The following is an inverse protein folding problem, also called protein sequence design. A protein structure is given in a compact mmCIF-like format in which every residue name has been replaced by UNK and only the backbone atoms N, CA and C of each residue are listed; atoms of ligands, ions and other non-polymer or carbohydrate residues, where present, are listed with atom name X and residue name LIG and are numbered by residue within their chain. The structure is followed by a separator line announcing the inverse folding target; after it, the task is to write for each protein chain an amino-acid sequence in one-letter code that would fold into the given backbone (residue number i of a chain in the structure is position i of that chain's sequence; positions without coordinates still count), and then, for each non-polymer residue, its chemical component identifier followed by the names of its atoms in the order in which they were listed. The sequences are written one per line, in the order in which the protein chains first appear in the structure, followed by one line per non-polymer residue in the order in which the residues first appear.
data_IF_562689955695
#
_entry.id   IF_562689955695
#
_cell.length_a   1.000
_cell.length_b   1.000
_cell.length_c   1.000
_cell.angle_alpha   90.00
_cell.angle_beta   90.00
_cell.angle_gamma   90.00
#
_symmetry.space_group_name_H-M   'P 1'
#
loop_
_entity.id
_entity.type
_entity.pdbx_description
1 polymer ?
#
# COMPACT_ATOMS: atom_id res chain seq x y z
N UNK A 1 86.44 20.83 -12.18
CA UNK A 1 86.00 19.60 -11.97
C UNK A 1 84.78 19.86 -11.16
N UNK A 2 84.13 19.41 -12.54
CA UNK A 2 82.87 18.43 -12.65
C UNK A 2 81.79 18.17 -12.13
N UNK A 3 80.61 18.71 -12.83
CA UNK A 3 79.12 18.31 -13.29
C UNK A 3 78.80 17.14 -12.48
N UNK A 4 77.51 16.72 -12.22
CA UNK A 4 75.84 17.50 -12.93
C UNK A 4 74.66 17.45 -11.75
N UNK A 5 74.20 18.16 -12.09
CA UNK A 5 72.35 17.87 -12.02
C UNK A 5 71.80 16.91 -12.16
N UNK A 6 70.49 16.97 -11.72
CA UNK A 6 69.30 16.48 -12.06
C UNK A 6 68.34 16.86 -11.27
N UNK A 7 67.04 17.54 -11.54
CA UNK A 7 66.53 17.32 -12.47
C UNK A 7 64.45 16.59 -12.29
N UNK A 8 63.99 17.33 -12.16
CA UNK A 8 62.38 17.09 -11.62
C UNK A 8 61.70 15.82 -11.78
N UNK A 9 60.68 15.67 -10.74
CA UNK A 9 59.74 15.36 -11.08
C UNK A 9 58.76 15.16 -10.30
N UNK A 10 57.71 16.27 -9.96
CA UNK A 10 56.61 16.56 -8.45
C UNK A 10 55.27 15.56 -9.30
N UNK A 11 55.49 14.29 -9.06
CA UNK A 11 54.02 13.08 -8.95
C UNK A 11 53.48 13.85 -7.79
N UNK A 12 52.04 14.95 -8.66
CA UNK A 12 50.72 14.79 -7.73
C UNK A 12 49.63 13.74 -7.64
N UNK A 13 50.46 13.02 -6.33
CA UNK A 13 49.45 11.83 -6.54
C UNK A 13 48.03 12.15 -5.97
N UNK A 14 47.76 12.33 -6.72
CA UNK A 14 45.89 12.79 -6.76
C UNK A 14 45.49 11.65 -6.32
N UNK A 15 45.25 11.23 -4.90
CA UNK A 15 44.50 10.13 -4.24
C UNK A 15 43.29 10.84 -4.29
N UNK A 16 42.24 9.91 -5.52
CA UNK A 16 40.61 9.96 -5.50
C UNK A 16 40.45 9.36 -4.17
N UNK A 17 39.83 10.65 -3.49
CA UNK A 17 39.30 10.07 -2.30
C UNK A 17 37.93 9.35 -2.84
N UNK A 18 37.31 7.90 -2.12
CA UNK A 18 36.60 7.20 -2.70
C UNK A 18 35.86 7.75 -2.11
N UNK A 19 34.11 7.72 -2.71
CA UNK A 19 32.78 8.67 -1.81
C UNK A 19 32.64 7.79 -1.06
N UNK A 20 32.89 8.52 0.54
CA UNK A 20 31.97 7.78 1.69
C UNK A 20 30.79 7.05 2.04
N UNK A 21 30.64 6.19 2.65
CA UNK A 21 29.69 5.47 2.52
C UNK A 21 28.76 6.49 2.61
N UNK A 22 26.92 6.19 1.81
CA UNK A 22 26.06 6.74 1.63
C UNK A 22 25.75 6.97 2.67
N UNK A 23 25.13 8.10 3.56
CA UNK A 23 24.63 8.15 4.56
C UNK A 23 22.76 7.76 4.53
N UNK A 24 22.87 6.34 5.02
CA UNK A 24 21.38 5.94 5.03
C UNK A 24 20.84 6.35 4.63
N UNK A 25 19.78 6.81 3.85
CA UNK A 25 18.91 7.68 3.74
C UNK A 25 17.72 7.07 5.07
N UNK A 26 17.24 7.89 5.99
CA UNK A 26 16.52 7.23 7.07
C UNK A 26 14.75 6.17 6.63
N UNK A 27 15.15 4.86 6.32
CA UNK A 27 13.99 3.64 5.80
C UNK A 27 12.80 4.01 6.87
N UNK A 28 12.21 5.07 6.74
CA UNK A 28 11.02 4.95 7.42
C UNK A 28 9.90 4.03 7.04
N UNK A 29 9.24 3.51 8.27
CA UNK A 29 7.80 2.39 7.76
C UNK A 29 7.00 2.86 7.13
N UNK A 30 6.66 2.02 6.08
CA UNK A 30 5.47 1.71 5.36
C UNK A 30 4.32 2.54 5.97
N UNK A 31 4.00 2.32 7.57
CA UNK A 31 2.99 2.44 8.42
C UNK A 31 3.19 4.19 9.21
N UNK A 32 4.08 4.93 8.55
CA UNK A 32 4.33 6.10 8.81
C UNK A 32 3.53 6.67 7.66
N UNK A 33 3.40 7.92 7.47
CA UNK A 33 3.25 9.30 6.60
C UNK A 33 4.62 9.29 5.72
N UNK A 34 5.85 9.75 5.87
CA UNK A 34 7.00 9.89 5.68
C UNK A 34 7.14 8.31 4.73
N UNK A 35 6.81 7.43 5.19
CA UNK A 35 7.38 5.82 4.84
C UNK A 35 6.30 5.58 3.62
N UNK A 36 5.02 6.03 3.85
CA UNK A 36 4.17 6.22 2.35
C UNK A 36 4.92 7.26 1.18
N UNK A 37 4.57 8.30 1.88
CA UNK A 37 4.94 9.55 0.87
C UNK A 37 5.88 8.79 0.19
N UNK A 38 7.04 8.53 0.89
CA UNK A 38 8.57 7.67 -0.06
C UNK A 38 7.68 6.54 -1.03
N UNK A 39 6.88 5.77 -0.77
CA UNK A 39 6.53 4.57 -1.53
C UNK A 39 5.80 4.99 -2.39
N UNK A 40 5.11 6.37 -2.21
CA UNK A 40 3.66 6.54 -3.30
C UNK A 40 4.29 7.19 -4.62
N UNK A 41 5.37 8.01 -3.93
CA UNK A 41 6.02 9.06 -5.25
C UNK A 41 7.55 8.55 -5.71
N UNK A 42 7.66 7.29 -5.26
CA UNK A 42 8.83 6.90 -5.90
C UNK A 42 8.56 6.34 -6.93
N UNK A 43 9.74 6.55 -8.31
CA UNK A 43 9.28 6.15 -9.54
C UNK A 43 8.70 4.95 -9.73
N UNK A 44 8.25 4.06 -11.02
CA UNK A 44 7.84 3.34 -10.87
C UNK A 44 8.91 2.28 -11.54
N UNK A 45 9.77 1.37 -11.57
CA UNK A 45 10.59 0.25 -11.68
C UNK A 45 10.04 0.14 -12.96
N UNK A 46 11.24 0.55 -14.10
CA UNK A 46 10.71 0.00 -15.26
C UNK A 46 11.26 -0.89 -16.05
N UNK A 47 11.20 -1.86 -16.92
CA UNK A 47 12.19 -2.65 -17.37
C UNK A 47 13.18 -1.78 -18.57
N UNK A 48 13.57 -2.76 -18.88
CA UNK A 48 14.71 -2.40 -19.82
C UNK A 48 14.05 -2.05 -21.61
N UNK A 49 14.05 -1.18 -22.04
CA UNK A 49 13.07 -1.09 -23.39
C UNK A 49 14.64 -2.06 -24.26
N UNK A 50 13.65 -3.00 -25.48
CA UNK A 50 14.63 -3.29 -26.23
C UNK A 50 15.38 -1.90 -27.13
N UNK A 51 16.75 -2.61 -27.12
CA UNK A 51 17.61 -1.63 -27.57
C UNK A 51 18.19 -0.57 -26.45
N UNK A 52 17.86 -0.65 -25.15
CA UNK A 52 18.46 -0.27 -24.43
C UNK A 52 19.94 -0.85 -23.83
N UNK A 53 21.07 0.18 -23.63
CA UNK A 53 22.14 -0.37 -23.10
C UNK A 53 22.31 -1.58 -21.97
N UNK A 54 23.07 -2.88 -22.18
CA UNK A 54 22.96 -4.08 -21.14
C UNK A 54 23.35 -2.58 -19.39
N UNK A 55 22.05 -3.21 -18.58
CA UNK A 55 22.35 -3.22 -17.12
C UNK A 55 23.63 -3.87 -16.81
N UNK A 56 24.49 -3.13 -15.64
CA UNK A 56 25.20 -3.80 -14.58
C UNK A 56 24.54 -5.01 -13.70
N UNK A 57 25.20 -6.30 -13.61
CA UNK A 57 24.86 -6.98 -11.97
C UNK A 57 24.19 -6.30 -11.40
N UNK A 58 24.43 -4.91 -10.67
CA UNK A 58 23.99 -4.29 -9.56
C UNK A 58 22.25 -3.92 -9.98
N UNK A 59 22.48 -2.98 -11.05
CA UNK A 59 20.94 -2.93 -11.51
C UNK A 59 20.22 -4.47 -11.58
N UNK A 60 20.62 -4.84 -12.71
CA UNK A 60 20.14 -5.97 -12.94
C UNK A 60 19.59 -6.62 -10.91
N UNK A 61 20.37 -6.92 -10.03
CA UNK A 61 19.97 -7.28 -8.90
C UNK A 61 19.03 -6.40 -7.87
N UNK A 62 19.10 -5.05 -8.39
CA UNK A 62 18.02 -4.08 -8.03
C UNK A 62 16.90 -4.18 -8.13
N UNK A 63 16.76 -4.14 -9.37
CA UNK A 63 15.29 -4.22 -10.22
C UNK A 63 14.61 -5.59 -9.93
N UNK A 64 15.31 -7.52 -9.68
CA UNK A 64 15.33 -8.70 -9.25
C UNK A 64 14.54 -8.58 -8.03
N UNK A 65 15.54 -7.86 -7.33
CA UNK A 65 15.05 -7.69 -5.68
C UNK A 65 14.11 -7.16 -5.18
N UNK A 66 13.14 -6.38 -5.95
CA UNK A 66 12.55 -5.28 -5.97
C UNK A 66 11.44 -5.69 -5.58
N UNK A 67 10.73 -6.78 -6.63
CA UNK A 67 9.62 -7.45 -6.59
C UNK A 67 8.40 -6.81 -6.98
N UNK A 68 9.29 -6.20 -8.45
CA UNK A 68 7.96 -5.18 -9.03
C UNK A 68 6.31 -5.64 -9.10
N UNK A 69 6.09 -5.05 -8.70
CA UNK A 69 4.48 -5.14 -8.69
C UNK A 69 3.86 -5.02 -9.62
N UNK A 70 3.61 -6.58 -9.99
CA UNK A 70 2.63 -6.52 -11.76
C UNK A 70 1.29 -6.38 -12.04
N UNK A 71 0.84 -5.35 -12.26
CA UNK A 71 -0.53 -5.01 -12.54
C UNK A 71 -1.80 -5.91 -13.05
N UNK A 72 -2.64 -6.36 -12.35
CA UNK A 72 -3.42 -7.99 -12.54
C UNK A 72 -4.53 -6.87 -12.65
N UNK A 73 -5.74 -8.32 -13.51
CA UNK A 73 -6.93 -7.25 -13.36
C UNK A 73 -7.96 -7.25 -11.97
N UNK A 74 -7.79 -8.01 -10.61
CA UNK A 74 -7.65 -7.93 -9.82
C UNK A 74 -7.41 -6.66 -9.01
N UNK A 75 -5.89 -6.35 -8.91
CA UNK A 75 -5.83 -4.69 -8.68
C UNK A 75 -6.74 -3.31 -9.75
N UNK A 76 -6.75 -3.85 -10.60
CA UNK A 76 -7.88 -2.65 -11.44
C UNK A 76 -9.03 -2.63 -10.78
N UNK A 77 -9.65 -4.18 -10.53
CA UNK A 77 -11.13 -4.33 -10.17
C UNK A 77 -11.58 -3.31 -8.80
N UNK A 78 -10.08 -3.96 -8.28
CA UNK A 78 -9.90 -3.30 -6.80
C UNK A 78 -10.24 -1.59 -6.84
N UNK A 79 -8.99 -1.32 -7.58
CA UNK A 79 -8.83 0.21 -7.85
C UNK A 79 -10.23 0.73 -7.91
N UNK A 80 -10.98 0.36 -8.95
CA UNK A 80 -12.02 0.69 -9.69
C UNK A 80 -13.38 0.54 -8.31
N UNK A 81 -13.51 -0.23 -7.17
CA UNK A 81 -14.06 -0.10 -6.23
C UNK A 81 -14.03 0.73 -5.52
N UNK A 82 -12.55 0.67 -4.84
CA UNK A 82 -12.10 1.61 -3.98
C UNK A 82 -12.75 3.34 -3.97
N UNK A 83 -12.32 3.37 -5.39
CA UNK A 83 -12.46 4.63 -6.11
C UNK A 83 -13.82 4.97 -6.61
N UNK A 84 -14.90 4.11 -6.59
CA UNK A 84 -16.08 4.45 -6.49
C UNK A 84 -17.00 4.49 -4.87
N UNK A 85 -16.67 4.00 -4.40
CA UNK A 85 -17.16 4.51 -2.67
C UNK A 85 -16.16 5.46 -2.31
N UNK A 86 -15.16 5.79 -2.85
CA UNK A 86 -15.04 7.35 -2.52
C UNK A 86 -15.25 8.38 -3.27
N UNK A 87 -16.20 8.08 -4.32
CA UNK A 87 -16.77 9.40 -4.43
C UNK A 87 -18.02 9.19 -4.33
N UNK A 88 -18.70 8.20 -3.93
CA UNK A 88 -20.15 8.30 -3.51
C UNK A 88 -19.82 8.53 -2.05
N UNK A 89 -18.87 8.22 -0.86
CA UNK A 89 -19.01 8.76 0.21
C UNK A 89 -18.62 10.41 0.36
N UNK A 90 -18.26 11.31 -0.73
CA UNK A 90 -18.11 12.31 -0.73
C UNK A 90 -19.48 13.29 -0.60
N UNK A 91 -20.62 12.81 -0.73
CA UNK A 91 -21.79 13.49 -0.40
C UNK A 91 -22.98 13.18 0.74
N UNK A 92 -21.94 11.64 1.65
CA UNK A 92 -22.70 11.61 2.71
C UNK A 92 -22.10 11.93 4.20
N UNK A 93 -22.98 13.00 4.26
CA UNK A 93 -22.49 13.86 5.62
C UNK A 93 -22.92 13.24 7.13
N UNK A 94 -24.23 12.37 6.99
CA UNK A 94 -24.43 12.26 8.45
C UNK A 94 -24.25 10.84 8.37
N UNK A 95 -23.80 9.94 7.45
CA UNK A 95 -23.33 8.50 8.08
C UNK A 95 -22.33 7.86 8.09
N UNK A 96 -21.56 7.08 8.04
CA UNK A 96 -20.18 6.24 7.65
C UNK A 96 -20.15 6.37 5.96
N UNK A 97 -18.68 6.64 5.59
CA UNK A 97 -18.57 6.50 4.13
C UNK A 97 -18.88 4.86 4.08
N UNK A 98 -19.27 4.75 2.75
CA UNK A 98 -19.32 3.14 2.32
C UNK A 98 -18.18 2.21 2.52
N UNK A 99 -17.58 1.34 3.03
CA UNK A 99 -16.64 0.69 3.26
C UNK A 99 -16.80 -0.19 2.13
N UNK A 100 -15.33 -1.12 2.30
CA UNK A 100 -14.97 -1.98 1.63
C UNK A 100 -13.91 -3.51 2.02
N UNK A 101 -14.35 -4.58 2.18
CA UNK A 101 -13.70 -5.41 2.89
C UNK A 101 -12.77 -6.68 1.37
N UNK A 102 -11.66 -7.00 1.92
CA UNK A 102 -11.52 -7.60 0.54
C UNK A 102 -10.46 -8.43 1.27
N UNK A 103 -11.34 -9.78 1.41
CA UNK A 103 -10.69 -11.04 1.73
C UNK A 103 -9.94 -12.06 0.58
N UNK A 104 -8.89 -13.42 1.47
CA UNK A 104 -8.53 -14.15 0.61
C UNK A 104 -7.83 -14.99 1.32
N UNK A 105 -6.95 -15.90 0.66
CA UNK A 105 -5.70 -16.93 1.79
C UNK A 105 -4.92 -16.17 1.68
N UNK A 106 -4.26 -16.59 2.88
CA UNK A 106 -2.55 -15.98 2.95
C UNK A 106 -2.11 -16.02 1.71
N UNK A 107 -1.04 -14.82 1.87
CA UNK A 107 -0.13 -15.14 0.15
C UNK A 107 -0.56 -14.55 -0.87
N UNK A 108 -1.95 -14.27 -0.85
CA UNK A 108 -2.96 -13.82 -1.94
C UNK A 108 -2.38 -12.52 -2.55
N UNK A 109 -1.23 -11.90 -2.38
CA UNK A 109 -0.98 -10.35 -2.81
C UNK A 109 -2.13 -9.50 -2.02
N UNK A 110 -2.95 -9.77 -1.26
CA UNK A 110 -3.77 -8.53 -0.70
C UNK A 110 -3.12 -7.33 -0.14
N UNK A 111 -1.90 -7.30 0.61
CA UNK A 111 -1.23 -6.35 1.18
C UNK A 111 -0.89 -5.60 0.15
N UNK A 112 -0.36 -6.33 -1.18
CA UNK A 112 0.48 -5.77 -2.32
C UNK A 112 -0.68 -5.06 -3.17
N UNK A 113 -1.95 -5.36 -3.44
CA UNK A 113 -3.65 -5.14 -3.76
C UNK A 113 -3.62 -3.60 -3.29
N UNK A 114 -3.72 -3.56 -1.96
CA UNK A 114 -3.71 -2.61 -0.79
C UNK A 114 -3.04 -1.26 -1.32
N UNK A 115 -2.16 -1.65 -1.25
CA UNK A 115 -0.43 -0.60 -1.63
C UNK A 115 -0.59 0.07 -2.82
N UNK A 116 -0.85 -1.10 -3.79
CA UNK A 116 -0.69 -0.28 -5.14
C UNK A 116 -2.38 0.43 -5.69
N UNK A 117 -3.34 -0.30 -5.10
CA UNK A 117 -4.75 1.19 -4.84
C UNK A 117 -4.70 2.32 -4.22
N UNK A 118 -4.19 2.19 -2.97
CA UNK A 118 -3.97 3.43 -2.01
C UNK A 118 -2.72 4.20 -3.28
N UNK A 119 -1.52 3.68 -3.54
CA UNK A 119 -0.98 5.05 -3.96
C UNK A 119 -1.75 5.15 -5.32
N UNK A 120 -2.28 4.53 -6.32
CA UNK A 120 -3.10 4.97 -7.03
C UNK A 120 -4.26 6.09 -6.85
N UNK A 121 -4.72 6.24 -5.72
CA UNK A 121 -5.50 7.09 -5.17
C UNK A 121 -4.71 8.35 -4.81
N UNK A 122 -4.18 7.79 -4.03
CA UNK A 122 -2.65 9.07 -3.47
C UNK A 122 -2.55 9.87 -4.83
N UNK A 123 -1.79 9.75 -5.83
CA UNK A 123 -1.13 9.92 -6.98
C UNK A 123 -2.70 10.74 -7.83
N UNK A 124 -3.62 10.06 -7.59
CA UNK A 124 -4.74 10.84 -8.70
C UNK A 124 -5.12 11.96 -8.16
N UNK A 125 -5.12 11.63 -6.72
CA UNK A 125 -5.87 12.92 -5.27
C UNK A 125 -4.76 14.13 -5.24
N UNK A 126 -3.39 14.04 -5.52
CA UNK A 126 -2.08 15.23 -5.29
C UNK A 126 -1.99 15.89 -7.09
N UNK A 127 -2.42 14.77 -8.19
CA UNK A 127 -2.67 15.75 -9.22
C UNK A 127 -3.79 16.59 -9.83
N UNK A 128 -4.78 16.41 -8.80
CA UNK A 128 -6.26 16.89 -9.02
C UNK A 128 -6.03 18.06 -8.09
N UNK A 129 -5.57 18.20 -6.88
CA UNK A 129 -5.18 19.00 -5.61
C UNK A 129 -3.88 19.71 -5.87
N UNK A 130 -3.11 20.22 -6.79
CA UNK A 130 -1.83 20.31 -6.42
C UNK A 130 -1.85 21.67 -5.58
N UNK A 131 -0.51 21.71 -4.75
CA UNK A 131 -0.21 22.27 -3.36
C UNK A 131 0.16 23.89 -4.08
N UNK A 132 -0.66 24.50 -3.59
CA UNK A 132 -0.68 26.15 -3.89
C UNK A 132 1.16 25.99 -3.32
N UNK A 133 1.51 27.40 -4.10
CA UNK A 133 2.55 28.03 -3.32
C UNK A 133 2.67 28.33 -2.57
N UNK A 134 3.31 28.22 -1.83
CA UNK A 134 3.91 28.70 0.16
C UNK A 134 2.85 27.67 0.94
N UNK A 135 2.61 26.31 0.49
CA UNK A 135 1.47 25.86 1.74
C UNK A 135 2.63 25.45 2.46
N UNK A 136 2.29 25.39 3.73
CA UNK A 136 3.83 24.64 4.65
C UNK A 136 2.99 23.45 5.45
N UNK A 137 1.59 23.26 4.51
CA UNK A 137 1.30 21.61 5.01
C UNK A 137 0.94 20.47 4.01
N UNK A 138 1.33 19.52 3.73
CA UNK A 138 1.43 18.43 2.66
C UNK A 138 0.03 17.76 2.70
N UNK A 139 -0.95 17.96 1.80
CA UNK A 139 -1.76 17.13 1.90
C UNK A 139 -1.90 15.31 2.19
N UNK A 140 -2.51 14.77 2.84
CA UNK A 140 -2.31 12.95 3.65
C UNK A 140 -3.46 12.91 2.96
N UNK A 141 -3.84 12.31 1.45
CA UNK A 141 -4.92 11.55 1.14
C UNK A 141 -5.45 10.09 1.76
N UNK A 142 -4.25 9.45 1.82
CA UNK A 142 -4.10 7.95 2.17
C UNK A 142 -3.55 8.09 3.50
N UNK A 143 -4.13 7.12 4.74
CA UNK A 143 -3.08 6.24 5.51
C UNK A 143 -3.35 4.93 5.31
N UNK A 144 -2.21 4.09 6.09
CA UNK A 144 -2.15 2.94 5.97
C UNK A 144 -1.49 2.00 7.21
N UNK A 145 -2.27 1.14 7.89
CA UNK A 145 -2.04 0.77 8.80
C UNK A 145 -1.90 -0.76 9.03
N UNK A 146 -1.30 -1.35 9.53
CA UNK A 146 -0.88 -2.46 10.05
C UNK A 146 -1.53 -3.16 11.27
N UNK A 147 -2.42 -4.17 11.12
CA UNK A 147 -3.81 -4.41 12.73
C UNK A 147 -2.18 -5.04 13.83
N UNK A 148 -1.46 -4.62 15.00
CA UNK A 148 -0.69 -5.28 15.51
C UNK A 148 -1.30 -7.18 15.75
N UNK A 149 -0.46 -7.86 16.04
CA UNK A 149 -0.99 -9.34 16.76
C UNK A 149 -1.64 -8.65 18.28
N UNK A 150 -2.90 -9.39 19.00
CA UNK A 150 -3.40 -9.01 19.77
C UNK A 150 -3.64 -7.84 20.14
N UNK A 151 -4.06 -7.04 18.95
CA UNK A 151 -4.40 -5.38 19.19
C UNK A 151 -5.39 -5.54 20.29
N UNK A 152 -5.54 -4.43 21.07
CA UNK A 152 -6.33 -3.61 22.38
C UNK A 152 -6.98 -2.77 21.16
N UNK A 153 -8.19 -1.91 22.12
CA UNK A 153 -8.41 -0.56 21.28
C UNK A 153 -7.82 0.50 21.20
N UNK A 154 -6.55 0.38 22.02
CA UNK A 154 -6.27 1.48 22.87
C UNK A 154 -4.69 1.49 21.88
N UNK A 155 -4.16 0.22 21.97
CA UNK A 155 -3.10 -0.29 20.90
C UNK A 155 -3.40 0.21 19.28
N UNK A 156 -4.74 0.27 18.95
CA UNK A 156 -4.45 0.50 17.88
C UNK A 156 -4.73 1.53 17.18
N UNK A 157 -5.49 2.75 18.08
CA UNK A 157 -5.33 3.59 18.47
C UNK A 157 -4.47 4.91 18.52
N UNK A 158 -3.29 4.01 19.04
CA UNK A 158 -2.08 4.43 19.02
C UNK A 158 -1.15 3.95 17.69
N UNK A 159 -1.60 3.19 16.88
CA UNK A 159 -1.08 2.83 15.12
C UNK A 159 -1.57 3.80 14.37
N UNK A 160 -2.87 4.27 14.56
CA UNK A 160 -3.46 5.28 14.25
C UNK A 160 -2.46 6.99 14.28
N UNK A 161 -2.10 7.24 15.56
CA UNK A 161 -1.83 8.22 15.99
C UNK A 161 -0.17 8.16 15.42
N UNK A 162 0.54 6.61 15.32
CA UNK A 162 1.99 6.80 14.74
C UNK A 162 1.95 7.21 13.49
N UNK A 163 0.74 6.98 12.34
CA UNK A 163 0.62 6.96 10.69
C UNK A 163 1.38 8.51 10.93
N UNK A 164 0.40 9.55 11.36
CA UNK A 164 0.37 10.73 11.31
C UNK A 164 1.54 11.47 12.29
N UNK A 165 2.72 10.86 12.93
CA UNK A 165 3.35 11.46 14.05
C UNK A 165 2.33 12.18 15.32
N UNK A 166 1.17 11.65 15.15
CA UNK A 166 0.77 12.55 16.93
C UNK A 166 1.48 12.26 17.73
N UNK A 167 1.94 12.93 19.00
CA UNK A 167 2.69 12.47 20.01
C UNK A 167 1.73 12.04 20.59
N UNK A 168 1.86 10.86 21.54
CA UNK A 168 1.15 9.76 22.54
C UNK A 168 1.95 9.90 23.71
N UNK A 169 1.42 9.59 24.74
CA UNK A 169 2.18 9.46 25.98
C UNK A 169 1.53 8.12 26.75
N UNK A 170 2.44 7.67 27.43
CA UNK A 170 2.15 6.62 28.13
C UNK A 170 0.51 6.97 29.50
N UNK A 171 0.78 8.03 29.75
CA UNK A 171 -0.46 8.47 30.55
C UNK A 171 -2.20 8.84 29.45
N UNK A 172 -1.92 8.51 28.36
CA UNK A 172 -3.24 9.17 27.52
C UNK A 172 -4.23 8.26 27.36
N UNK A 173 -5.10 8.34 27.76
CA UNK A 173 -6.78 7.13 27.99
C UNK A 173 -6.89 7.12 26.00
N UNK A 174 -7.53 5.96 25.80
CA UNK A 174 -7.86 5.42 24.19
C UNK A 174 -8.97 7.04 24.06
N UNK A 175 -9.63 7.50 24.86
CA UNK A 175 -10.10 8.45 24.50
C UNK A 175 -9.88 9.73 23.35
N UNK A 176 -8.56 10.35 24.27
CA UNK A 176 -7.81 11.24 24.51
C UNK A 176 -7.43 10.51 22.83
N UNK A 177 -6.27 9.75 22.63
CA UNK A 177 -5.29 9.83 21.80
C UNK A 177 -6.67 9.34 20.02
N UNK A 178 -7.90 8.97 20.47
CA UNK A 178 -8.81 8.89 19.15
C UNK A 178 -9.35 9.89 18.95
N UNK A 179 -9.84 10.91 20.22
CA UNK A 179 -9.72 12.25 19.69
C UNK A 179 -8.70 13.24 19.07
N UNK A 180 -7.85 13.11 19.49
CA UNK A 180 -6.70 13.59 18.56
C UNK A 180 -6.16 13.19 16.67
N UNK A 181 -6.27 11.87 16.96
CA UNK A 181 -6.62 10.78 15.93
C UNK A 181 -7.64 11.79 14.78
N UNK A 182 -9.04 11.48 15.82
CA UNK A 182 -9.97 12.34 14.43
C UNK A 182 -9.74 13.76 14.05
N UNK A 183 -9.36 14.37 14.98
CA UNK A 183 -9.41 15.77 14.83
C UNK A 183 -7.77 15.93 13.62
N UNK A 184 -6.69 15.18 14.00
CA UNK A 184 -5.37 15.16 12.66
C UNK A 184 -6.33 14.97 11.90
N UNK A 185 -6.72 13.44 11.75
CA UNK A 185 -6.98 12.94 10.04
C UNK A 185 -7.88 14.12 9.02
N UNK A 186 -9.02 14.60 9.93
CA UNK A 186 -10.06 15.36 8.84
C UNK A 186 -9.27 16.66 9.21
N UNK A 187 -7.97 17.21 9.67
CA UNK A 187 -7.12 18.64 9.56
C UNK A 187 -6.20 18.41 8.09
N UNK A 188 -5.65 17.06 8.43
CA UNK A 188 -4.55 16.09 7.22
C UNK A 188 -5.48 16.61 5.91
N UNK A 189 -6.60 16.08 6.04
CA UNK A 189 -7.54 16.02 4.62
C UNK A 189 -7.79 14.37 4.05
N UNK A 190 -7.68 13.41 5.06
CA UNK A 190 -7.43 11.50 4.59
C UNK A 190 -8.47 11.53 4.10
N UNK A 191 -8.84 10.86 2.97
CA UNK A 191 -10.04 10.90 2.42
C UNK A 191 -10.56 8.97 1.73
N UNK A 192 -9.17 8.72 2.49
CA UNK A 192 -8.80 6.69 2.21
C UNK A 192 -8.30 6.47 3.47
N UNK A 193 -8.44 5.29 4.35
CA UNK A 193 -7.80 4.62 4.83
C UNK A 193 -7.81 2.95 4.76
N UNK A 194 -6.66 2.31 4.75
CA UNK A 194 -6.63 1.37 4.65
C UNK A 194 -6.02 0.46 5.56
N UNK A 195 -6.40 -0.13 6.03
CA UNK A 195 -6.27 -1.54 7.41
C UNK A 195 -6.17 -2.47 6.67
N UNK A 196 -4.75 -3.27 7.28
CA UNK A 196 -4.34 -4.46 6.81
C UNK A 196 -4.62 -5.38 7.99
N UNK A 197 -4.24 -6.69 7.81
CA UNK A 197 -4.49 -7.94 8.26
C UNK A 197 -5.83 -7.67 9.46
N UNK A 198 -7.08 -7.43 9.01
CA UNK A 198 -8.22 -7.39 10.61
C UNK A 198 -8.43 -8.25 11.09
N UNK A 199 -8.23 -9.34 10.65
CA UNK A 199 -8.38 -10.83 11.02
C UNK A 199 -7.44 -11.26 11.96
N UNK A 200 -6.23 -10.27 12.42
CA UNK A 200 -5.72 -10.06 13.91
C UNK A 200 -6.61 -9.81 15.14
N UNK A 201 -7.74 -9.35 14.75
CA UNK A 201 -8.55 -8.80 15.63
C UNK A 201 -9.74 -10.03 15.66
N UNK A 202 -9.57 -10.49 17.22
CA UNK A 202 -10.13 -11.66 17.50
C UNK A 202 -11.74 -11.15 18.08
N UNK A 203 -12.77 -11.07 17.17
CA UNK A 203 -13.81 -10.15 18.01
C UNK A 203 -14.54 -10.80 19.06
N UNK A 204 -14.63 -12.53 19.41
CA UNK A 204 -14.62 -13.29 20.10
C UNK A 204 -14.18 -13.14 21.44
N UNK A 205 -13.12 -12.48 21.58
CA UNK A 205 -12.60 -11.67 23.24
C UNK A 205 -12.76 -10.83 23.09
N UNK A 206 -13.29 -10.17 24.41
CA UNK A 206 -13.18 -9.02 25.06
C UNK A 206 -12.64 -7.51 24.33
N UNK A 207 -11.64 -7.91 24.44
CA UNK A 207 -10.40 -6.94 24.07
C UNK A 207 -10.28 -7.00 22.27
N UNK A 208 -11.09 -7.95 21.64
CA UNK A 208 -11.07 -7.85 20.22
C UNK A 208 -12.26 -7.40 19.80
N UNK A 209 -13.02 -7.49 20.52
CA UNK A 209 -14.98 -6.55 20.37
C UNK A 209 -14.49 -5.28 21.25
N UNK A 210 -13.33 -4.79 21.87
CA UNK A 210 -13.59 -3.28 21.92
C UNK A 210 -12.69 -2.44 20.67
N UNK A 211 -11.25 -3.28 20.30
CA UNK A 211 -10.90 -2.72 18.94
C UNK A 211 -11.54 -2.74 17.74
N UNK A 212 -13.06 -3.73 17.22
CA UNK A 212 -13.32 -3.72 16.54
C UNK A 212 -14.82 -2.47 16.67
N UNK A 213 -15.30 -2.39 17.99
CA UNK A 213 -15.36 -0.85 17.93
C UNK A 213 -15.19 0.32 18.20
N UNK A 214 -14.19 0.24 18.49
CA UNK A 214 -13.06 1.77 18.12
C UNK A 214 -13.10 1.68 16.76
N UNK A 215 -12.80 0.53 15.77
CA UNK A 215 -12.60 0.52 14.21
C UNK A 215 -14.09 1.30 13.70
N UNK A 216 -14.82 0.74 14.76
CA UNK A 216 -16.78 1.92 14.03
C UNK A 216 -16.60 3.03 14.70
N UNK A 217 -16.22 3.33 15.53
CA UNK A 217 -15.96 4.80 15.87
C UNK A 217 -15.24 5.81 15.09
N UNK A 218 -14.15 5.19 15.06
CA UNK A 218 -13.01 5.76 13.59
C UNK A 218 -13.64 6.18 12.58
N UNK A 219 -14.83 5.31 12.09
CA UNK A 219 -15.32 4.94 10.77
C UNK A 219 -16.29 6.48 10.62
N UNK A 220 -16.89 6.15 11.96
CA UNK A 220 -18.22 7.15 11.80
C UNK A 220 -17.91 8.52 11.62
N UNK A 221 -16.80 8.75 12.84
CA UNK A 221 -16.02 10.13 13.20
C UNK A 221 -14.74 10.79 12.08
N UNK A 222 -14.16 9.63 11.20
CA UNK A 222 -13.14 10.15 10.57
C UNK A 222 -14.28 10.39 8.95
N UNK A 223 -14.52 11.16 8.30
CA UNK A 223 -14.83 11.26 6.93
C UNK A 223 -13.95 10.60 5.66
N UNK A 224 -13.91 9.56 5.58
CA UNK A 224 -12.91 8.98 4.72
C UNK A 224 -13.47 7.50 4.26
N UNK A 225 -13.22 7.00 3.51
CA UNK A 225 -13.46 5.72 2.46
C UNK A 225 -12.48 4.77 3.19
N UNK A 226 -13.02 3.63 4.42
CA UNK A 226 -12.06 2.48 4.71
C UNK A 226 -12.19 1.16 3.94
N UNK A 227 -10.90 1.03 3.70
CA UNK A 227 -10.67 -0.44 3.37
C UNK A 227 -10.00 -1.28 4.17
N UNK A 228 -10.74 -2.39 4.50
CA UNK A 228 -9.99 -3.23 5.18
C UNK A 228 -9.40 -4.69 4.73
N UNK A 229 -8.69 -5.37 5.13
CA UNK A 229 -7.77 -6.29 4.35
C UNK A 229 -7.93 -7.48 5.35
N UNK A 230 -7.92 -8.54 5.18
CA UNK A 230 -7.57 -9.89 5.93
C UNK A 230 -7.87 -11.61 5.69
N UNK A 231 -7.88 -12.18 6.52
CA UNK A 231 -8.31 -13.54 6.10
C UNK A 231 -9.89 -13.91 6.32
N UNK A 232 -10.70 -14.70 5.75
CA UNK A 232 -11.69 -14.94 6.25
C UNK A 232 -12.82 -13.81 7.37
N UNK A 233 -12.52 -12.72 6.60
CA UNK A 233 -13.08 -11.28 7.36
C UNK A 233 -14.81 -11.17 7.59
N UNK A 234 -15.23 -12.44 6.49
CA UNK A 234 -17.06 -12.72 6.87
C UNK A 234 -17.41 -12.77 8.11
N UNK A 235 -16.34 -13.09 8.63
CA UNK A 235 -17.49 -13.55 10.01
C UNK A 235 -17.02 -12.16 11.21
N UNK A 236 -16.65 -11.35 10.53
CA UNK A 236 -16.61 -9.87 11.61
C UNK A 236 -17.24 -8.97 11.31
N UNK A 237 -18.49 -8.91 12.02
CA UNK A 237 -19.52 -7.84 11.81
C UNK A 237 -18.78 -6.42 11.87
N UNK A 238 -18.39 -6.00 11.09
CA UNK A 238 -18.29 -4.39 10.45
C UNK A 238 -19.55 -3.87 9.82
N UNK A 239 -20.49 -3.14 10.73
CA UNK A 239 -21.49 -2.97 10.16
C UNK A 239 -21.91 -1.96 8.63
N UNK A 240 -20.82 -1.99 7.74
CA UNK A 240 -20.94 -1.09 6.82
C UNK A 240 -19.87 -1.68 5.55
N UNK A 241 -19.85 -2.59 5.54
CA UNK A 241 -18.91 -3.48 4.21
C UNK A 241 -19.38 -4.00 3.12
N UNK A 242 -19.29 -3.48 1.88
CA UNK A 242 -19.95 -3.93 0.81
C UNK A 242 -18.95 -5.14 0.34
N UNK A 243 -19.00 -6.35 -0.04
CA UNK A 243 -18.06 -7.39 0.04
C UNK A 243 -18.27 -7.22 -1.66
N UNK A 244 -16.92 -7.24 -2.18
CA UNK A 244 -16.60 -7.69 -3.75
C UNK A 244 -16.80 -8.96 -3.95
N UNK A 245 -17.56 -9.38 -5.76
CA UNK A 245 -17.47 -10.43 -5.28
C UNK A 245 -15.76 -10.84 -5.58
N UNK A 246 -15.38 -12.20 -5.38
CA UNK A 246 -14.70 -13.17 -6.15
C UNK A 246 -14.68 -13.28 -7.05
N UNK A 247 -13.70 -12.69 -8.19
CA UNK A 247 -14.21 -13.46 -9.99
C UNK A 247 -13.80 -15.10 -9.89
N UNK A 248 -14.62 -15.65 -10.41
CA UNK A 248 -14.22 -17.42 -10.67
C UNK A 248 -13.20 -17.29 -10.78
N UNK A 249 -12.60 -18.61 -10.43
CA UNK A 249 -11.66 -18.96 -11.01
C UNK A 249 -11.78 -19.66 -12.50
N UNK A 250 -10.73 -19.04 -13.63
CA UNK A 250 -10.54 -19.55 -14.70
C UNK A 250 -10.88 -20.66 -15.22
N UNK A 251 -11.60 -21.35 -15.64
CA UNK A 251 -11.90 -23.11 -16.02
C UNK A 251 -10.33 -23.58 -16.49
N UNK A 252 -9.79 -24.58 -15.77
CA UNK A 252 -8.54 -25.53 -16.43
C UNK A 252 -9.16 -25.92 -18.30
N UNK A 253 -8.29 -25.42 -18.89
CA UNK A 253 -8.67 -26.32 -20.32
C UNK A 253 -8.07 -27.46 -20.32
N UNK A 254 -8.91 -28.18 -19.99
CA UNK A 254 -8.71 -29.44 -20.60
C UNK A 254 -8.19 -29.91 -21.80
N UNK A 255 -7.20 -30.56 -22.28
CA UNK A 255 -6.79 -30.74 -23.54
C UNK A 255 -7.69 -31.45 -24.36
N UNK A 256 -7.79 -31.69 -25.80
CA UNK A 256 -9.19 -32.59 -26.08
C UNK A 256 -8.16 -33.33 -26.88
N UNK A 257 -8.78 -35.08 -27.05
CA UNK A 257 -8.54 -35.64 -27.71
C UNK A 257 -8.71 -35.64 -28.91
N UNK A 258 -7.48 -36.29 -30.09
CA UNK A 258 -8.19 -36.14 -31.36
C UNK A 258 -9.37 -37.19 -31.95
N UNK A 259 -9.79 -36.31 -33.09
CA UNK A 259 -11.40 -36.69 -33.83
C UNK A 259 -10.99 -38.04 -34.36
N UNK A 260 -11.74 -38.76 -34.59
CA UNK A 260 -11.93 -40.14 -35.35
C UNK A 260 -12.54 -39.56 -36.74
N UNK A 261 -11.99 -39.98 -37.87
CA UNK A 261 -12.72 -39.75 -39.22
C UNK A 261 -13.76 -40.73 -39.48
N UNK A 262 -15.31 -39.73 -40.40
CA UNK A 262 -16.47 -40.26 -40.68
C UNK A 262 -16.57 -41.95 -40.91
N UNK A 263 -16.88 -42.67 -40.94
CA UNK A 263 -17.61 -43.75 -41.53
C UNK A 263 -18.38 -43.43 -42.95
N UNK A 264 -18.66 -43.73 -44.41
CA UNK A 264 -19.61 -44.10 -45.46
C UNK A 264 -20.40 -45.16 -45.09
N UNK A 265 -21.63 -44.41 -45.67
CA UNK A 265 -22.43 -45.44 -45.95
C UNK A 265 -22.40 -46.50 -47.13
N UNK A 266 -23.30 -47.72 -47.01
CA UNK A 266 -22.96 -48.68 -47.81
C UNK A 266 -23.84 -48.41 -49.08
N UNK A 267 -23.56 -48.65 -50.21
CA UNK A 267 -24.51 -48.68 -51.44
C UNK A 267 -25.21 -49.53 -51.95
N UNK A 268 -26.33 -49.35 -52.29
CA UNK A 268 -27.46 -50.86 -52.65
C UNK A 268 -26.67 -50.57 -53.71
N UNK A 269 -26.14 -52.44 -54.23
CA UNK A 269 -26.76 -53.18 -55.28
C UNK A 269 -26.91 -54.92 -55.31
#
# INVERSE_FOLDING_TARGET
MTSPAHGQHATTDTTASLPGPHAAEPQWPITTWQGWQHFATAPPLTPPRPGDAPRSTEERLAYHSAFVTVRTPAIDTLATQVRTLMLLGRHQQTTARPSLIVTGPAAAGKTTALLEVGRTCHLAHTRKNPAPPGRAHEQVPVAYLLVPPGATAKTLAIEFARYLGIPVTTRMTQAQITSAVCHTYTAAGIRLVLIDEIHRLNPRTTTGAEAADLLKDLTERIKATFVYTGIDVAATPCSAAYEAPNSPAAPASSPAAPSRPPRHPPTLH
#
